data_IF_653693385598
#
_entry.id   IF_653693385598
#
_cell.length_a   1.000
_cell.length_b   1.000
_cell.length_c   1.000
_cell.angle_alpha   90.00
_cell.angle_beta   90.00
_cell.angle_gamma   90.00
#
_symmetry.space_group_name_H-M   'P 1'
#
loop_
_entity.id
_entity.type
_entity.pdbx_description
1 polymer ?
#
# COMPACT_ATOMS: atom_id res chain seq x y z
N UNK A 1 9.28 16.29 26.62
CA UNK A 1 8.79 17.27 25.74
C UNK A 1 8.72 17.33 23.79
N UNK A 2 7.65 17.52 23.72
CA UNK A 2 7.84 17.02 22.55
C UNK A 2 7.99 17.55 20.98
N UNK A 3 9.42 17.63 20.26
CA UNK A 3 9.66 18.86 19.41
C UNK A 3 9.23 18.88 18.44
N UNK A 4 8.50 19.81 17.97
CA UNK A 4 7.87 20.46 16.95
C UNK A 4 9.06 20.74 15.37
N UNK A 5 9.14 19.59 14.66
CA UNK A 5 9.93 19.61 13.74
C UNK A 5 9.00 20.02 12.63
N UNK A 6 9.53 20.90 11.70
CA UNK A 6 9.13 20.94 9.84
C UNK A 6 10.08 19.73 9.11
N UNK A 7 9.02 19.74 8.08
CA UNK A 7 9.94 18.63 7.53
C UNK A 7 11.14 18.84 7.13
N UNK A 8 11.53 20.05 6.48
CA UNK A 8 12.98 20.96 6.40
C UNK A 8 14.08 20.54 7.14
N UNK A 9 13.56 20.72 8.49
CA UNK A 9 14.55 20.23 10.01
C UNK A 9 14.73 19.12 10.32
N UNK A 10 13.55 17.94 9.52
CA UNK A 10 13.86 16.74 10.28
C UNK A 10 15.01 15.83 9.32
N UNK A 11 16.08 15.54 9.71
CA UNK A 11 17.20 14.59 9.33
C UNK A 11 16.46 13.38 9.87
N UNK A 12 15.77 12.32 9.04
CA UNK A 12 15.29 10.87 8.88
C UNK A 12 16.42 9.71 9.58
N UNK A 13 18.05 10.41 9.34
CA UNK A 13 18.87 9.56 10.12
C UNK A 13 19.06 9.93 11.94
N UNK A 14 18.07 10.52 11.79
CA UNK A 14 18.19 11.11 13.59
C UNK A 14 17.12 10.47 14.69
N UNK A 15 15.66 9.85 13.64
CA UNK A 15 15.08 8.93 14.03
C UNK A 15 15.41 7.46 14.46
N UNK A 16 14.55 7.43 15.42
CA UNK A 16 15.45 5.55 16.35
C UNK A 16 14.40 5.00 15.62
N UNK A 17 13.27 4.53 15.62
CA UNK A 17 12.67 3.57 15.29
C UNK A 17 12.61 3.70 13.69
N UNK A 18 12.27 4.84 12.76
CA UNK A 18 11.89 4.99 11.09
C UNK A 18 12.70 3.51 10.72
N UNK A 19 14.27 3.85 10.86
CA UNK A 19 14.85 2.65 9.70
C UNK A 19 14.18 1.01 10.38
N UNK A 20 13.80 1.15 10.82
CA UNK A 20 13.07 -0.39 12.04
C UNK A 20 11.94 -0.39 11.35
N UNK A 21 11.24 0.10 11.30
CA UNK A 21 9.73 0.70 10.87
C UNK A 21 9.89 0.35 9.23
N UNK A 22 11.52 0.94 8.23
CA UNK A 22 10.81 0.93 6.78
C UNK A 22 11.12 -0.69 6.64
N UNK A 23 12.46 -1.02 7.71
CA UNK A 23 12.55 -2.88 6.98
C UNK A 23 11.49 -3.34 7.00
N UNK A 24 10.52 -3.18 8.75
CA UNK A 24 9.45 -4.44 8.55
C UNK A 24 8.67 -3.81 7.22
N UNK A 25 8.14 -2.94 7.34
CA UNK A 25 7.25 -2.28 5.85
C UNK A 25 7.80 -3.12 4.42
N UNK A 26 9.21 -3.66 4.15
CA UNK A 26 9.59 -3.59 3.10
C UNK A 26 9.36 -5.09 3.03
N UNK A 27 9.73 -5.62 3.84
CA UNK A 27 9.54 -7.58 4.52
C UNK A 27 7.93 -7.92 4.33
N UNK A 28 7.09 -7.24 4.81
CA UNK A 28 5.77 -7.20 4.51
C UNK A 28 5.37 -6.78 3.19
N UNK A 29 5.78 -5.60 2.27
CA UNK A 29 5.51 -5.73 0.87
C UNK A 29 5.70 -6.63 0.28
N UNK A 30 7.07 -6.98 0.53
CA UNK A 30 7.76 -8.52 -0.34
C UNK A 30 6.54 -9.27 -0.51
N UNK A 31 6.48 -9.45 1.06
CA UNK A 31 5.54 -10.81 1.43
C UNK A 31 4.07 -11.07 0.46
N UNK A 32 3.36 -9.38 0.71
CA UNK A 32 2.28 -9.15 -0.05
C UNK A 32 2.31 -9.33 -1.57
N UNK A 33 3.13 -9.16 -1.68
CA UNK A 33 3.44 -8.88 -3.61
C UNK A 33 3.60 -10.67 -4.00
N UNK A 34 4.06 -11.14 -3.06
CA UNK A 34 4.47 -12.90 -3.23
C UNK A 34 3.14 -13.37 -3.36
N UNK A 35 2.26 -13.23 -1.93
CA UNK A 35 1.06 -13.71 -1.90
C UNK A 35 -0.28 -13.67 -2.79
N UNK A 36 0.09 -11.77 -3.23
CA UNK A 36 -1.00 -11.15 -3.98
C UNK A 36 -1.62 -12.11 -4.86
N UNK A 37 -0.89 -12.91 -5.35
CA UNK A 37 -1.58 -13.83 -6.29
C UNK A 37 -2.44 -14.89 -6.15
N UNK A 38 -2.41 -15.25 -4.61
CA UNK A 38 -3.04 -16.26 -4.30
C UNK A 38 -4.66 -15.93 -4.16
N UNK A 39 -5.60 -16.46 -4.71
CA UNK A 39 -7.15 -16.02 -4.53
C UNK A 39 -7.63 -16.97 -3.20
N UNK A 40 -7.98 -16.39 -1.99
CA UNK A 40 -8.62 -17.19 -1.17
C UNK A 40 -9.96 -16.80 -0.72
N UNK A 41 -11.26 -17.79 -0.57
CA UNK A 41 -12.41 -18.01 -0.07
C UNK A 41 -12.71 -18.05 0.81
N UNK A 42 -13.46 -16.55 1.58
CA UNK A 42 -14.19 -16.10 2.56
C UNK A 42 -15.60 -16.78 2.92
N UNK A 43 -15.75 -17.52 4.18
CA UNK A 43 -17.40 -18.17 3.72
C UNK A 43 -17.60 -16.67 4.23
N UNK A 44 -18.82 -15.80 3.87
CA UNK A 44 -19.65 -14.67 4.45
C UNK A 44 -20.91 -14.98 5.36
N UNK A 45 -22.23 -15.33 4.62
CA UNK A 45 -22.70 -15.77 5.93
C UNK A 45 -24.02 -16.85 4.64
N UNK A 46 -24.54 -17.54 5.22
CA UNK A 46 -25.10 -18.81 4.59
C UNK A 46 -26.88 -17.89 4.22
N UNK A 47 -27.41 -17.93 2.58
CA UNK A 47 -28.41 -17.45 2.85
C UNK A 47 -29.05 -18.68 1.64
N UNK A 48 -30.33 -18.74 2.26
CA UNK A 48 -31.20 -19.85 1.44
C UNK A 48 -30.73 -21.26 1.53
N UNK A 49 -29.39 -21.29 2.32
CA UNK A 49 -28.87 -22.85 2.22
C UNK A 49 -27.63 -22.59 0.88
N UNK A 50 -27.65 -21.70 0.67
CA UNK A 50 -26.17 -21.16 -0.12
C UNK A 50 -25.07 -20.77 0.45
N UNK A 51 -23.97 -21.07 0.84
CA UNK A 51 -22.93 -20.40 1.26
C UNK A 51 -22.32 -19.51 0.46
N UNK A 52 -22.25 -17.91 0.38
CA UNK A 52 -21.76 -17.17 0.37
C UNK A 52 -20.46 -17.04 0.02
N UNK A 53 -19.60 -17.24 -0.70
CA UNK A 53 -18.06 -16.82 -0.25
C UNK A 53 -17.41 -15.60 -1.10
N UNK A 54 -16.80 -14.42 -0.68
CA UNK A 54 -16.37 -13.84 -1.15
C UNK A 54 -14.77 -13.95 -1.74
N UNK A 55 -14.38 -13.83 -2.71
CA UNK A 55 -13.04 -14.14 -2.96
C UNK A 55 -12.47 -12.71 -2.86
N UNK A 56 -10.89 -13.22 -2.06
CA UNK A 56 -9.92 -11.98 -1.60
C UNK A 56 -8.69 -12.25 -2.05
N UNK A 57 -7.88 -11.60 -2.52
CA UNK A 57 -6.50 -11.85 -2.67
C UNK A 57 -5.56 -11.72 -1.23
N UNK A 58 -4.59 -12.67 -1.59
CA UNK A 58 -3.28 -12.50 -0.60
C UNK A 58 -2.89 -10.84 -0.07
N UNK A 59 -2.72 -10.64 -0.86
CA UNK A 59 -2.30 -9.05 -0.50
C UNK A 59 -3.59 -8.02 -0.20
N UNK A 60 -5.10 -8.23 -0.61
CA UNK A 60 -5.87 -7.55 0.41
C UNK A 60 -5.53 -8.09 1.75
N UNK A 61 -5.17 -8.98 2.73
CA UNK A 61 -5.49 -9.40 3.89
C UNK A 61 -4.20 -8.73 4.19
N UNK A 62 -3.11 -8.58 3.52
CA UNK A 62 -2.10 -7.87 4.17
C UNK A 62 -1.96 -6.92 4.19
N UNK A 63 -2.90 -5.81 3.28
CA UNK A 63 -3.52 -4.99 3.26
C UNK A 63 -3.39 -4.11 4.47
N UNK A 64 -4.72 -4.61 5.44
CA UNK A 64 -4.16 -3.78 6.89
C UNK A 64 -3.11 -3.40 7.67
N UNK A 65 -2.28 -4.18 7.06
CA UNK A 65 -0.67 -3.78 7.97
C UNK A 65 0.20 -2.57 7.14
N UNK A 66 0.10 -2.79 5.84
CA UNK A 66 1.05 -1.78 5.03
C UNK A 66 0.33 -0.56 5.18
N UNK A 67 -1.34 -0.20 5.25
CA UNK A 67 -1.79 0.71 5.28
C UNK A 67 -1.51 1.46 6.72
N UNK A 68 -1.27 0.89 8.45
CA UNK A 68 -0.94 1.21 9.26
C UNK A 68 1.00 2.08 9.31
N UNK A 69 1.72 1.14 8.55
CA UNK A 69 2.97 1.52 8.20
C UNK A 69 2.96 2.63 7.33
N UNK A 70 1.87 2.82 6.52
CA UNK A 70 1.63 4.82 5.39
C UNK A 70 1.56 5.37 6.30
N UNK A 71 0.22 5.21 7.60
CA UNK A 71 -0.06 6.76 8.21
C UNK A 71 0.84 6.46 9.07
N UNK A 72 1.56 5.77 9.85
CA UNK A 72 2.81 6.35 10.79
C UNK A 72 3.99 7.03 9.89
N UNK A 73 4.31 6.57 9.16
CA UNK A 73 5.02 7.16 7.98
C UNK A 73 4.95 8.68 7.98
N UNK A 74 3.53 8.82 7.49
CA UNK A 74 3.40 10.20 6.99
C UNK A 74 3.16 10.87 8.23
N UNK A 75 2.49 10.34 9.69
CA UNK A 75 2.14 11.20 10.61
C UNK A 75 3.10 11.33 11.33
N UNK A 76 4.11 10.67 11.76
CA UNK A 76 5.16 10.78 12.58
C UNK A 76 6.17 11.09 11.91
N UNK A 77 6.76 11.16 11.13
CA UNK A 77 8.11 10.83 10.07
C UNK A 77 7.76 12.33 9.11
N UNK A 78 6.75 12.73 8.76
CA UNK A 78 6.11 13.05 7.55
C UNK A 78 6.19 12.67 6.01
N UNK A 79 5.70 13.15 5.03
CA UNK A 79 5.33 12.90 3.55
C UNK A 79 6.77 12.51 2.96
N UNK A 80 7.66 12.86 3.03
CA UNK A 80 9.05 12.83 2.52
C UNK A 80 9.71 11.94 3.22
N UNK A 81 9.36 11.12 4.53
CA UNK A 81 9.90 9.91 4.79
C UNK A 81 8.93 8.78 4.20
N UNK A 82 7.67 8.81 4.58
CA UNK A 82 6.54 8.06 3.40
C UNK A 82 7.44 6.92 2.09
N UNK A 83 7.50 8.76 1.05
CA UNK A 83 7.83 8.87 -0.52
C UNK A 83 9.20 7.93 -0.06
N UNK A 84 10.21 8.01 0.61
CA UNK A 84 11.38 7.15 0.75
C UNK A 84 11.13 5.32 1.05
N UNK A 85 9.89 5.59 2.12
CA UNK A 85 9.84 4.09 2.38
C UNK A 85 9.07 3.30 0.87
N UNK A 86 8.01 3.62 0.58
CA UNK A 86 7.90 3.43 -0.74
C UNK A 86 8.45 3.02 -1.69
N UNK A 87 9.39 4.00 -2.26
CA UNK A 87 10.64 3.72 -3.33
C UNK A 87 11.01 2.41 -3.00
N UNK A 88 12.05 2.31 -1.74
CA UNK A 88 12.72 1.61 -0.64
C UNK A 88 11.74 0.19 -1.09
N UNK A 89 10.57 0.29 -0.49
CA UNK A 89 9.86 -0.91 -0.66
C UNK A 89 9.70 -1.51 -2.20
N UNK A 90 9.40 -0.54 -3.07
CA UNK A 90 9.22 -1.26 -4.16
C UNK A 90 10.48 -1.44 -5.39
N UNK A 91 11.45 -0.57 -4.93
CA UNK A 91 12.78 -1.41 -5.37
C UNK A 91 13.42 -2.37 -5.10
N UNK A 92 13.11 -2.50 -3.38
CA UNK A 92 13.20 -4.49 -3.41
C UNK A 92 12.17 -5.19 -3.61
N UNK A 93 10.83 -5.25 -3.76
CA UNK A 93 9.97 -5.88 -4.97
C UNK A 93 10.33 -6.30 -6.07
N UNK A 94 11.39 -4.78 -6.72
CA UNK A 94 11.97 -4.90 -8.22
C UNK A 94 13.54 -6.18 -7.82
N UNK A 95 14.17 -6.18 -7.00
CA UNK A 95 15.27 -7.41 -6.61
C UNK A 95 14.51 -7.97 -6.34
N UNK A 96 13.40 -8.77 -5.56
CA UNK A 96 12.90 -9.80 -5.57
C UNK A 96 12.09 -10.53 -7.04
N UNK A 97 11.69 -10.10 -8.04
CA UNK A 97 11.67 -9.91 -9.10
C UNK A 97 12.34 -10.43 -9.83
N UNK A 98 13.51 -9.60 -10.16
CA UNK A 98 14.62 -10.59 -10.68
C UNK A 98 15.55 -11.53 -10.53
N UNK A 99 16.14 -11.48 -9.04
CA UNK A 99 16.11 -12.76 -8.64
C UNK A 99 15.88 -14.06 -9.11
N UNK A 100 14.19 -13.86 -8.64
CA UNK A 100 13.36 -14.96 -8.83
C UNK A 100 13.33 -15.36 -9.91
N UNK A 101 13.00 -14.55 -10.69
CA UNK A 101 13.16 -15.04 -12.55
C UNK A 101 13.99 -15.42 -12.47
N UNK A 102 15.64 -14.78 -12.35
CA UNK A 102 17.04 -15.44 -12.69
C UNK A 102 17.03 -17.04 -12.43
N UNK A 103 16.81 -17.10 -10.88
CA UNK A 103 16.46 -18.79 -10.40
C UNK A 103 15.61 -19.38 -11.41
N UNK A 104 14.27 -18.84 -11.56
CA UNK A 104 13.60 -19.65 -12.37
C UNK A 104 14.30 -20.09 -13.95
N UNK A 105 15.28 -19.15 -14.66
CA UNK A 105 15.50 -19.52 -15.65
C UNK A 105 17.04 -20.80 -15.66
N UNK A 106 17.48 -20.50 -14.69
CA UNK A 106 18.68 -21.50 -14.35
C UNK A 106 18.27 -23.12 -14.23
N UNK A 107 18.39 -23.67 -14.92
CA UNK A 107 18.03 -25.46 -15.49
C UNK A 107 17.62 -26.37 -14.09
N UNK A 108 16.90 -26.43 -13.21
CA UNK A 108 16.34 -27.30 -12.56
C UNK A 108 17.31 -28.70 -12.42
N UNK A 109 18.03 -29.11 -11.17
CA UNK A 109 18.58 -30.42 -11.09
C UNK A 109 17.66 -31.52 -11.18
N UNK A 110 17.92 -32.71 -11.76
CA UNK A 110 17.39 -33.81 -12.57
C UNK A 110 16.24 -34.06 -11.07
N UNK A 111 16.99 -34.24 -9.81
CA UNK A 111 16.19 -34.75 -9.00
C UNK A 111 15.25 -33.61 -8.04
N UNK A 112 15.35 -32.31 -8.72
CA UNK A 112 14.13 -31.38 -7.94
C UNK A 112 12.74 -31.16 -8.74
N UNK A 113 11.71 -31.66 -7.97
CA UNK A 113 10.65 -32.12 -8.24
C UNK A 113 9.72 -30.78 -8.36
N UNK A 114 10.01 -29.59 -8.06
CA UNK A 114 9.15 -28.47 -7.46
C UNK A 114 9.38 -27.49 -8.38
N UNK A 115 9.76 -27.56 -10.04
CA UNK A 115 10.11 -26.59 -10.98
C UNK A 115 9.06 -25.73 -11.49
N UNK A 116 7.94 -26.32 -11.66
CA UNK A 116 6.46 -26.32 -12.01
C UNK A 116 5.55 -25.19 -11.11
N UNK A 117 6.04 -25.64 -10.10
CA UNK A 117 5.23 -24.75 -8.58
C UNK A 117 6.20 -23.92 -8.99
N UNK A 118 7.48 -23.63 -8.76
CA UNK A 118 8.25 -22.40 -8.67
C UNK A 118 7.92 -21.69 -9.50
N UNK A 119 8.23 -21.80 -10.99
CA UNK A 119 7.26 -20.92 -11.95
C UNK A 119 6.52 -20.50 -12.10
N UNK A 120 5.03 -21.15 -11.31
CA UNK A 120 4.20 -20.99 -11.20
C UNK A 120 3.61 -19.51 -10.47
N UNK A 121 4.93 -19.34 -9.09
CA UNK A 121 4.69 -18.58 -8.46
C UNK A 121 5.35 -17.22 -8.78
N UNK A 122 6.80 -17.59 -9.58
CA UNK A 122 7.88 -16.56 -9.48
C UNK A 122 7.62 -15.65 -11.19
N UNK A 123 6.86 -16.27 -11.97
CA UNK A 123 6.13 -15.79 -12.94
C UNK A 123 5.63 -14.62 -13.06
N UNK A 124 4.69 -14.53 -11.89
CA UNK A 124 3.42 -13.95 -11.54
C UNK A 124 4.12 -13.01 -11.31
N UNK A 125 5.42 -13.07 -10.10
CA UNK A 125 5.22 -11.63 -9.29
C UNK A 125 5.57 -10.38 -10.37
N UNK A 126 6.31 -10.15 -11.36
CA UNK A 126 6.66 -9.17 -12.20
C UNK A 126 5.59 -8.11 -12.02
N UNK A 127 4.30 -8.96 -12.63
CA UNK A 127 3.06 -8.79 -12.88
C UNK A 127 2.54 -8.03 -11.70
N UNK A 128 2.66 -8.62 -10.42
CA UNK A 128 2.25 -7.74 -9.34
C UNK A 128 2.89 -6.33 -8.88
N UNK A 129 3.89 -6.47 -9.10
CA UNK A 129 4.97 -5.41 -8.99
C UNK A 129 4.37 -4.21 -9.86
N UNK A 130 4.35 -4.67 -10.79
CA UNK A 130 4.04 -3.71 -11.83
C UNK A 130 2.96 -3.03 -11.85
N UNK A 131 1.65 -3.85 -11.08
CA UNK A 131 0.03 -4.10 -11.07
C UNK A 131 -0.05 -2.74 -9.93
N UNK A 132 0.83 -3.03 -8.64
CA UNK A 132 0.66 -2.62 -7.78
C UNK A 132 1.04 -0.99 -7.86
N UNK A 133 2.44 -0.95 -8.83
CA UNK A 133 3.08 0.39 -8.86
C UNK A 133 2.44 1.34 -9.85
N UNK A 134 1.34 0.82 -10.67
CA UNK A 134 0.94 1.58 -11.57
C UNK A 134 -0.60 2.04 -10.80
N UNK A 135 -1.22 1.35 -10.18
CA UNK A 135 -2.30 0.94 -9.05
C UNK A 135 -1.76 2.37 -7.99
N UNK A 136 -1.06 2.16 -7.25
CA UNK A 136 -0.48 3.14 -6.41
C UNK A 136 -0.65 4.54 -7.27
N UNK A 137 0.49 4.69 -8.60
CA UNK A 137 0.40 6.29 -9.01
C UNK A 137 -1.13 6.71 -9.49
N UNK A 138 -1.83 6.07 -9.96
CA UNK A 138 -3.15 6.33 -10.23
C UNK A 138 -4.27 6.66 -9.25
N UNK A 139 -4.08 6.03 -8.30
CA UNK A 139 -4.92 6.08 -6.80
C UNK A 139 -4.11 7.12 -6.52
N UNK A 140 -2.63 7.67 -6.10
CA UNK A 140 -2.47 8.84 -5.61
C UNK A 140 -2.97 10.08 -6.49
N UNK A 141 -2.72 10.04 -7.56
CA UNK A 141 -2.85 10.71 -8.44
C UNK A 141 -4.44 11.39 -8.43
N UNK A 142 -5.17 10.38 -8.34
CA UNK A 142 -7.15 10.05 -8.78
C UNK A 142 -7.39 10.84 -6.63
N UNK A 143 -6.44 10.79 -5.88
CA UNK A 143 -6.51 11.31 -4.51
C UNK A 143 -6.70 12.69 -4.43
N UNK A 144 -5.20 12.96 -4.65
CA UNK A 144 -5.21 14.39 -4.54
C UNK A 144 -5.74 15.52 -5.72
N UNK A 145 -5.91 14.98 -7.06
CA UNK A 145 -7.27 15.53 -7.16
C UNK A 145 -8.07 15.33 -7.04
N UNK A 146 -8.63 14.81 -7.07
CA UNK A 146 -10.06 14.51 -6.28
C UNK A 146 -10.41 15.72 -4.88
N UNK A 147 -9.38 15.52 -3.62
CA UNK A 147 -9.21 16.60 -2.76
C UNK A 147 -8.79 17.96 -3.05
N UNK A 148 -8.11 18.56 -4.61
CA UNK A 148 -7.89 19.66 -4.46
C UNK A 148 -9.22 20.06 -5.48
N UNK A 149 -10.04 19.47 -6.18
CA UNK A 149 -11.28 19.98 -6.71
C UNK A 149 -12.24 20.18 -5.68
N UNK A 150 -12.60 19.30 -4.84
CA UNK A 150 -13.49 18.89 -3.22
C UNK A 150 -13.46 20.32 -2.84
N UNK A 151 -11.87 20.75 -2.29
CA UNK A 151 -11.58 22.12 -1.84
C UNK A 151 -12.59 23.20 -2.58
N UNK A 152 -12.13 23.02 -3.76
CA UNK A 152 -12.86 24.42 -4.70
C UNK A 152 -14.20 24.39 -4.57
N UNK A 153 -14.70 23.38 -4.78
CA UNK A 153 -16.46 22.94 -3.80
C UNK A 153 -16.92 23.47 -2.76
N UNK A 154 -15.67 23.62 -1.86
CA UNK A 154 -16.59 23.73 -0.97
C UNK A 154 -16.11 24.50 0.00
N UNK A 155 -15.44 25.86 -0.45
CA UNK A 155 -14.77 27.14 -0.58
C UNK A 155 -14.01 26.86 0.69
N UNK A 156 -13.05 25.71 0.86
CA UNK A 156 -12.24 25.33 1.80
C UNK A 156 -12.68 24.74 3.17
N UNK A 157 -14.24 25.13 3.47
CA UNK A 157 -15.29 24.16 4.38
C UNK A 157 -14.92 22.95 4.23
N UNK A 158 -15.23 21.95 5.24
CA UNK A 158 -15.39 20.41 5.57
C UNK A 158 -14.11 20.16 5.30
N UNK A 159 -13.45 19.93 6.12
CA UNK A 159 -11.97 19.18 5.53
C UNK A 159 -12.89 17.83 5.84
N UNK A 160 -13.23 17.06 6.70
CA UNK A 160 -13.51 15.55 6.64
C UNK A 160 -13.51 14.90 5.35
N UNK A 161 -15.20 15.83 4.42
CA UNK A 161 -15.45 15.56 3.64
C UNK A 161 -14.76 15.11 2.29
N UNK A 162 -13.37 16.00 2.46
CA UNK A 162 -12.44 16.26 1.61
C UNK A 162 -11.28 14.72 1.61
N UNK A 163 -11.01 14.78 2.57
CA UNK A 163 -10.21 13.58 2.95
C UNK A 163 -11.09 12.46 2.74
N UNK A 164 -12.11 12.10 3.57
CA UNK A 164 -12.98 10.68 2.84
C UNK A 164 -13.01 10.67 1.37
N UNK A 165 -13.78 11.71 0.81
CA UNK A 165 -14.10 11.77 -0.57
C UNK A 165 -12.78 11.32 -1.28
N UNK A 166 -12.05 12.00 -1.01
CA UNK A 166 -10.46 11.31 -1.98
C UNK A 166 -10.21 10.25 -1.22
N UNK A 167 -10.11 9.86 -0.18
CA UNK A 167 -9.36 8.04 -0.13
C UNK A 167 -10.71 7.19 -0.86
N UNK A 168 -11.55 7.64 -1.04
CA UNK A 168 -12.88 6.71 -1.48
C UNK A 168 -12.57 6.39 -2.60
N UNK A 169 -12.71 7.76 -3.74
CA UNK A 169 -12.14 7.73 -4.91
C UNK A 169 -10.95 7.36 -4.86
N UNK A 170 -9.97 7.46 -4.69
CA UNK A 170 -8.28 6.61 -4.41
C UNK A 170 -8.01 5.63 -4.38
N UNK A 171 -8.71 4.81 -3.69
CA UNK A 171 -8.70 3.17 -3.23
C UNK A 171 -9.44 2.50 -4.25
N UNK A 172 -10.39 3.09 -4.70
CA UNK A 172 -11.04 2.67 -5.79
C UNK A 172 -10.82 2.38 -7.30
N UNK A 173 -9.96 3.82 -7.75
CA UNK A 173 -9.18 3.53 -9.14
C UNK A 173 -8.00 2.61 -8.29
N UNK A 174 -7.12 2.59 -7.46
CA UNK A 174 -5.94 1.84 -7.05
C UNK A 174 -6.61 0.23 -7.21
N UNK A 175 -7.30 0.04 -6.72
CA UNK A 175 -8.23 -1.38 -6.39
C UNK A 175 -8.58 -1.72 -7.87
N UNK A 176 -9.57 -0.87 -8.33
CA UNK A 176 -9.44 -1.69 -9.86
C UNK A 176 -8.39 -1.73 -10.47
N UNK A 177 -7.67 -0.85 -10.91
CA UNK A 177 -6.39 -0.69 -11.55
C UNK A 177 -5.72 -2.13 -11.04
N UNK A 178 -4.79 -2.30 -9.44
CA UNK A 178 -4.71 -3.01 -9.59
C UNK A 178 -5.20 -4.33 -10.07
N UNK A 179 -6.12 -5.13 -9.15
CA UNK A 179 -7.05 -5.96 -10.02
C UNK A 179 -7.07 -5.74 -11.80
N UNK A 180 -6.75 -5.08 -12.01
CA UNK A 180 -6.95 -5.29 -13.75
C UNK A 180 -5.83 -5.73 -14.42
N UNK A 181 -4.80 -5.45 -13.89
CA UNK A 181 -3.25 -5.60 -14.54
C UNK A 181 -3.01 -6.65 -13.70
N UNK A 182 -3.39 -6.90 -12.38
CA UNK A 182 -2.68 -8.08 -11.98
C UNK A 182 -3.08 -9.66 -12.43
N UNK A 183 -4.72 -9.62 -12.64
CA UNK A 183 -5.45 -10.74 -12.83
C UNK A 183 -5.80 -10.81 -14.14
N UNK A 184 -6.43 -9.89 -15.07
CA UNK A 184 -6.53 -9.02 -16.88
C UNK A 184 -6.25 -10.74 -17.49
N UNK A 185 -7.03 -11.49 -18.27
CA UNK A 185 -6.62 -12.00 -18.92
C UNK A 185 -6.14 -13.72 -18.57
N UNK A 186 -5.79 -14.13 -16.74
CA UNK A 186 -6.19 -15.12 -16.39
C UNK A 186 -7.23 -15.32 -15.09
N UNK A 187 -7.69 -14.46 -15.16
CA UNK A 187 -8.90 -14.49 -14.37
C UNK A 187 -10.17 -14.38 -14.98
N UNK A 188 -11.66 -14.72 -14.79
CA UNK A 188 -13.09 -14.39 -15.31
C UNK A 188 -13.48 -12.79 -15.06
N UNK A 189 -14.08 -12.17 -15.66
CA UNK A 189 -14.36 -11.21 -15.20
C UNK A 189 -15.44 -10.83 -13.96
N UNK A 190 -16.08 -11.87 -13.57
CA UNK A 190 -16.87 -11.96 -12.44
C UNK A 190 -16.20 -12.23 -11.29
N UNK A 191 -15.15 -13.08 -11.26
CA UNK A 191 -13.98 -13.25 -10.59
C UNK A 191 -13.65 -11.68 -10.08
N UNK A 192 -13.35 -10.65 -11.40
CA UNK A 192 -12.49 -9.96 -11.01
C UNK A 192 -12.96 -8.56 -10.49
N UNK A 193 -14.46 -8.50 -11.04
CA UNK A 193 -15.53 -7.89 -10.57
C UNK A 193 -15.59 -7.98 -8.85
N UNK A 194 -15.93 -9.53 -8.13
CA UNK A 194 -15.31 -9.66 -7.19
C UNK A 194 -13.85 -9.21 -6.28
N UNK A 195 -13.35 -9.41 -6.78
CA UNK A 195 -11.92 -9.25 -5.81
C UNK A 195 -11.97 -7.32 -5.65
N UNK A 196 -12.34 -7.15 -6.91
CA UNK A 196 -12.57 -5.40 -6.61
C UNK A 196 -13.73 -4.96 -6.01
N UNK A 197 -14.39 -5.57 -5.76
CA UNK A 197 -16.39 -5.31 -4.63
C UNK A 197 -15.19 -5.01 -2.80
N UNK A 198 -14.65 -6.62 -3.09
CA UNK A 198 -13.99 -6.82 -1.69
C UNK A 198 -13.57 -6.46 -1.66
N UNK A 199 -12.22 -5.91 -2.15
CA UNK A 199 -11.28 -5.40 -2.00
C UNK A 199 -11.45 -3.95 -1.33
N UNK A 200 -12.15 -3.52 -2.24
CA UNK A 200 -12.21 -1.95 -1.95
C UNK A 200 -13.47 -1.85 -0.64
N UNK A 201 -14.20 -2.56 -0.63
CA UNK A 201 -14.92 -3.04 0.29
C UNK A 201 -14.43 -3.01 1.92
N UNK A 202 -13.90 -3.56 1.39
CA UNK A 202 -12.50 -4.83 3.17
C UNK A 202 -11.91 -3.17 3.30
N UNK A 203 -10.99 -2.39 2.41
CA UNK A 203 -10.32 -1.49 2.94
C UNK A 203 -11.14 -0.27 3.56
N UNK A 204 -11.79 0.15 2.74
CA UNK A 204 -13.10 0.90 3.59
C UNK A 204 -13.21 0.83 5.00
N UNK A 205 -13.77 -0.44 5.08
CA UNK A 205 -14.07 -1.01 6.07
C UNK A 205 -13.11 -0.95 7.85
N UNK A 206 -12.26 -1.55 6.79
CA UNK A 206 -10.90 -1.75 7.73
C UNK A 206 -10.20 -0.06 8.29
N UNK A 207 -10.33 0.86 6.88
CA UNK A 207 -9.71 2.03 7.13
C UNK A 207 -10.44 2.25 8.73
N UNK A 208 -11.85 2.47 8.35
CA UNK A 208 -13.10 2.77 9.44
C UNK A 208 -12.67 1.99 11.20
N UNK A 209 -12.23 0.66 11.22
CA UNK A 209 -11.98 0.45 11.98
C UNK A 209 -10.75 0.27 12.73
N UNK A 210 -10.00 0.54 12.31
CA UNK A 210 -8.34 0.66 11.95
C UNK A 210 -7.94 1.82 12.77
N UNK A 211 -8.70 3.24 12.33
CA UNK A 211 -8.58 4.55 12.74
C UNK A 211 -7.99 4.56 14.28
N UNK A 212 -9.34 4.40 14.96
CA UNK A 212 -8.89 4.59 16.45
C UNK A 212 -7.36 3.99 17.04
N UNK A 213 -6.85 2.71 16.49
CA UNK A 213 -5.82 2.23 16.93
C UNK A 213 -4.66 2.81 16.06
N UNK A 214 -4.98 3.12 14.83
CA UNK A 214 -3.64 4.24 13.98
C UNK A 214 -3.60 4.93 14.90
N UNK A 215 -4.32 5.87 15.56
CA UNK A 215 -4.19 7.36 16.32
C UNK A 215 -3.46 6.74 17.50
N UNK A 216 -3.67 5.41 18.21
CA UNK A 216 -2.92 5.19 19.48
C UNK A 216 -1.48 4.93 18.94
N UNK A 217 -0.95 4.25 18.28
CA UNK A 217 -0.23 3.60 17.65
C UNK A 217 0.63 4.81 17.23
N UNK A 218 0.41 5.98 16.43
CA UNK A 218 0.94 6.83 16.32
C UNK A 218 1.30 7.83 17.31
N UNK A 219 0.53 8.20 18.44
CA UNK A 219 0.91 8.48 19.42
C UNK A 219 1.63 8.48 20.37
N UNK A 220 1.55 7.43 20.17
CA UNK A 220 2.52 6.57 21.50
C UNK A 220 4.34 6.94 20.34
N UNK A 221 4.16 6.84 19.18
CA UNK A 221 5.49 6.50 18.60
C UNK A 221 6.20 8.23 18.41
N UNK A 222 5.20 8.98 18.51
CA UNK A 222 5.23 10.20 18.96
C UNK A 222 5.77 10.63 20.02
N UNK A 223 5.30 10.20 20.95
CA UNK A 223 5.69 10.47 22.10
C UNK A 223 7.06 9.79 22.68
N UNK A 224 7.86 8.51 21.80
CA UNK A 224 8.55 7.78 22.22
C UNK A 224 10.15 8.22 21.54
N UNK A 225 9.66 8.99 20.36
CA UNK A 225 10.29 9.53 19.12
C UNK A 225 11.02 11.07 20.09
N UNK A 226 9.55 11.44 20.45
CA UNK A 226 10.12 12.79 21.19
C UNK A 226 9.62 13.86 20.01
N UNK A 227 9.32 13.57 18.64
CA UNK A 227 8.87 14.43 17.85
C UNK A 227 7.70 14.61 17.32
N UNK A 228 6.84 15.59 16.88
CA UNK A 228 5.46 15.94 15.84
C UNK A 228 6.16 16.10 14.40
N UNK A 229 6.28 15.90 13.36
CA UNK A 229 6.50 16.76 12.20
C UNK A 229 5.34 17.27 11.07
N UNK A 230 5.69 18.13 10.66
CA UNK A 230 4.86 18.68 10.03
C UNK A 230 5.29 19.26 8.93
N UNK A 231 4.24 18.83 7.99
CA UNK A 231 3.88 18.86 6.19
C UNK A 231 3.81 20.27 5.73
N UNK A 232 4.48 21.28 6.17
CA UNK A 232 3.94 22.93 5.81
C UNK A 232 4.54 23.57 4.46
N UNK A 233 5.78 22.90 3.82
CA UNK A 233 6.07 23.35 2.44
C UNK A 233 6.88 22.32 1.85
N UNK A 234 6.06 21.11 2.17
CA UNK A 234 6.43 20.09 0.97
C UNK A 234 5.81 19.64 -0.38
N UNK A 235 6.55 19.71 -1.21
CA UNK A 235 6.21 18.93 -2.50
C UNK A 235 6.03 17.66 -2.64
N UNK A 236 4.08 17.69 -2.80
CA UNK A 236 3.56 16.31 -2.78
C UNK A 236 3.97 15.50 -4.01
N UNK A 237 4.75 15.65 -4.84
CA UNK A 237 4.80 15.09 -6.13
C UNK A 237 5.94 14.01 -5.64
N UNK A 238 5.32 12.89 -6.22
CA UNK A 238 6.13 11.63 -5.47
C UNK A 238 7.24 11.18 -6.60
N UNK A 239 7.85 11.84 -7.40
CA UNK A 239 9.09 12.01 -7.79
C UNK A 239 10.21 13.31 -6.95
N UNK A 240 9.74 14.01 -6.71
CA UNK A 240 10.65 15.50 -6.11
C UNK A 240 11.60 14.36 -5.31
N UNK A 241 12.58 15.02 -5.64
CA UNK A 241 13.78 14.56 -4.97
C UNK A 241 13.67 15.50 -3.74
N UNK A 242 14.33 15.35 -2.67
CA UNK A 242 14.24 15.71 -0.91
C UNK A 242 14.52 17.60 -1.55
N UNK A 243 13.87 18.37 -1.08
CA UNK A 243 14.42 19.68 -1.32
C UNK A 243 15.38 20.17 -0.17
N UNK A 244 16.51 19.99 -0.93
CA UNK A 244 18.00 20.66 -0.76
C UNK A 244 18.20 21.64 -1.63
N UNK A 245 17.33 23.09 -0.90
CA UNK A 245 18.27 24.51 -1.07
C UNK A 245 18.73 25.00 0.28
N UNK A 246 20.04 25.60 0.27
CA UNK A 246 20.94 26.56 0.88
C UNK A 246 20.21 26.75 2.58
#
# INVERSE_FOLDING_TARGET
>A
MIRRLTARDARLSSFRYYDLLVHVFVVILLISNLVGQKICAVPLFNFHGELWTAKISGAQVLFPITYIFGDIFTEVYGYGASRRAIWLGFFACTILSLMGLFIVWIPAAPDWPNQAAFEAVFYTVPRFIVASLVAFWLGEFTNSYTLAKMKLWTDGKWLWTRTVGSTVAGQFVDTTVLVLIAFGGRESWLTMLNLIISGYVGKVLYEAAATPLTYLVVNKLKRAEGVDVYDRDTNFNPFARRQQVL
#
